data_IF_489746883418
#
_entry.id   IF_489746883418
#
_cell.length_a   1.000
_cell.length_b   1.000
_cell.length_c   1.000
_cell.angle_alpha   90.00
_cell.angle_beta   90.00
_cell.angle_gamma   90.00
#
_symmetry.space_group_name_H-M   'P 1'
#
loop_
_entity.id
_entity.type
_entity.pdbx_description
1 polymer ?
#
# COMPACT_ATOMS: atom_id res chain seq x y z
N UNK A 1 -7.87 4.74 -54.94
CA UNK A 1 -8.93 3.67 -54.14
C UNK A 1 -7.89 4.13 -53.09
N UNK A 2 -8.37 4.70 -51.93
CA UNK A 2 -7.70 4.73 -50.71
C UNK A 2 -7.77 3.55 -50.19
N UNK A 3 -6.28 2.89 -49.74
CA UNK A 3 -6.53 1.56 -48.39
C UNK A 3 -6.90 1.73 -47.21
N UNK A 4 -7.82 0.81 -46.65
CA UNK A 4 -8.27 0.97 -45.71
C UNK A 4 -7.30 1.32 -44.59
N UNK A 5 -7.09 2.75 -43.94
CA UNK A 5 -5.88 3.01 -42.64
C UNK A 5 -5.96 1.77 -41.92
N UNK A 6 -5.29 0.89 -41.65
CA UNK A 6 -5.06 -0.52 -40.32
C UNK A 6 -5.30 0.50 -39.05
N UNK A 7 -6.17 -0.60 -38.75
CA UNK A 7 -7.07 0.32 -37.54
C UNK A 7 -5.93 -0.01 -36.36
N UNK A 8 -5.55 0.67 -35.60
CA UNK A 8 -5.10 0.92 -34.73
C UNK A 8 -5.34 0.21 -33.37
N UNK A 9 -4.52 -0.94 -32.90
CA UNK A 9 -5.41 -1.85 -31.84
C UNK A 9 -4.33 -1.46 -30.37
N UNK A 10 -5.49 -1.69 -28.93
CA UNK A 10 -4.87 -1.26 -27.88
C UNK A 10 -5.19 -2.47 -26.59
N UNK A 11 -3.89 -2.96 -26.01
CA UNK A 11 -3.84 -3.72 -25.30
C UNK A 11 -4.86 -3.63 -24.11
N UNK A 12 -6.37 -4.24 -23.12
CA UNK A 12 -7.05 -3.46 -22.41
C UNK A 12 -7.20 -5.25 -21.17
N UNK A 13 -7.07 -5.00 -20.34
CA UNK A 13 -7.93 -5.87 -19.19
C UNK A 13 -8.86 -7.43 -19.93
N UNK A 14 -9.19 -6.27 -21.11
CA UNK A 14 -10.52 -7.68 -21.78
C UNK A 14 -9.58 -8.27 -22.93
N UNK A 15 -8.55 -7.61 -22.91
CA UNK A 15 -7.87 -7.86 -24.07
C UNK A 15 -7.80 -7.29 -25.57
N UNK A 16 -7.69 -7.41 -26.58
CA UNK A 16 -7.06 -6.77 -27.41
C UNK A 16 -8.19 -5.77 -27.94
N UNK A 17 -7.82 -4.42 -28.19
CA UNK A 17 -9.44 -3.83 -28.60
C UNK A 17 -8.82 -3.01 -29.55
N UNK A 18 -9.54 -3.08 -30.85
CA UNK A 18 -9.74 -1.78 -32.08
C UNK A 18 -10.12 -0.52 -31.43
N UNK A 19 -9.55 0.84 -31.91
CA UNK A 19 -9.90 1.85 -32.06
C UNK A 19 -10.72 1.92 -33.18
N UNK A 20 -11.71 3.30 -32.78
CA UNK A 20 -12.15 3.75 -34.10
C UNK A 20 -11.54 4.48 -34.69
N UNK A 21 -12.19 4.50 -35.98
CA UNK A 21 -11.45 5.81 -37.14
C UNK A 21 -11.02 6.96 -36.32
N UNK A 22 -9.68 7.09 -36.41
CA UNK A 22 -9.96 9.24 -35.87
C UNK A 22 -9.65 8.85 -34.77
N UNK A 23 -9.67 7.76 -33.65
CA UNK A 23 -8.74 7.54 -31.95
C UNK A 23 -7.91 7.40 -32.40
N UNK A 24 -6.88 8.20 -31.46
CA UNK A 24 -5.46 7.83 -30.54
C UNK A 24 -5.46 7.02 -29.67
N UNK A 25 -4.47 5.87 -29.72
CA UNK A 25 -4.51 4.96 -28.66
C UNK A 25 -3.70 5.91 -27.54
N UNK A 26 -4.11 5.52 -26.13
CA UNK A 26 -4.20 5.75 -24.95
C UNK A 26 -2.71 5.30 -24.84
N UNK A 27 -1.63 6.70 -24.49
CA UNK A 27 -0.33 6.16 -24.32
C UNK A 27 -0.39 5.58 -22.50
N UNK A 28 0.68 4.58 -22.22
CA UNK A 28 0.78 5.32 -20.83
C UNK A 28 1.16 6.00 -19.94
N UNK A 29 2.08 7.34 -20.50
CA UNK A 29 2.43 8.56 -19.66
C UNK A 29 0.54 9.25 -19.72
N UNK A 30 -0.15 9.21 -20.45
CA UNK A 30 -1.38 9.65 -20.39
C UNK A 30 -2.10 8.92 -19.25
N UNK A 31 -1.72 7.26 -19.49
CA UNK A 31 -2.34 6.63 -18.08
C UNK A 31 -2.03 6.98 -16.88
N UNK A 32 -0.56 7.52 -16.60
CA UNK A 32 -0.14 7.71 -15.48
C UNK A 32 -0.28 9.42 -15.12
N UNK A 33 -0.33 10.01 -16.16
CA UNK A 33 -1.00 11.79 -15.75
C UNK A 33 -2.80 11.65 -15.09
N UNK A 34 -3.30 11.01 -16.18
CA UNK A 34 -4.55 10.91 -15.63
C UNK A 34 -4.65 10.43 -14.29
N UNK A 35 -4.00 9.37 -13.77
CA UNK A 35 -4.04 8.92 -11.99
C UNK A 35 -3.18 9.70 -11.77
N UNK A 36 -1.98 10.43 -11.73
CA UNK A 36 -1.07 11.22 -10.69
C UNK A 36 -2.27 12.20 -10.34
N UNK A 37 -3.18 13.02 -11.61
CA UNK A 37 -3.80 13.95 -11.28
C UNK A 37 -5.16 14.06 -10.56
N UNK A 38 -5.43 12.30 -10.35
CA UNK A 38 -6.91 11.78 -9.72
C UNK A 38 -6.45 11.83 -7.98
N UNK A 39 -7.93 12.63 -7.92
CA UNK A 39 -7.97 12.74 -6.15
C UNK A 39 -7.93 11.75 -5.84
N UNK A 40 -6.90 11.72 -4.95
CA UNK A 40 -6.71 10.31 -4.05
C UNK A 40 -5.28 9.37 -4.25
N UNK A 41 -5.09 9.54 -5.71
CA UNK A 41 -3.94 8.99 -6.07
C UNK A 41 -2.52 8.84 -5.16
N UNK A 42 -2.05 8.95 -4.12
CA UNK A 42 -1.78 9.17 -3.05
C UNK A 42 -2.80 8.29 -2.18
N UNK A 43 -2.85 6.33 -2.48
CA UNK A 43 -3.73 5.34 -1.81
C UNK A 43 -3.98 5.89 -0.27
N UNK A 44 -4.90 6.91 0.08
CA UNK A 44 -5.31 7.14 1.47
C UNK A 44 -5.82 6.17 2.71
N UNK A 45 -5.19 5.21 2.55
CA UNK A 45 -5.41 3.84 3.36
C UNK A 45 -4.68 2.76 3.05
N UNK A 46 -3.55 2.68 2.64
CA UNK A 46 -2.23 1.59 2.55
C UNK A 46 -1.43 1.84 3.44
N UNK A 47 -1.24 3.24 3.27
CA UNK A 47 -0.11 3.90 4.71
C UNK A 47 -1.45 3.99 5.44
N UNK A 48 -2.53 3.95 6.43
CA UNK A 48 -2.85 4.27 7.24
C UNK A 48 -1.45 4.62 8.16
N UNK A 49 -1.15 5.98 8.31
CA UNK A 49 -0.20 6.38 9.69
C UNK A 49 -0.31 5.50 10.81
N UNK A 50 0.84 4.67 11.10
CA UNK A 50 0.78 4.18 11.85
C UNK A 50 0.51 4.22 13.35
N UNK A 51 0.11 4.02 14.30
CA UNK A 51 -0.46 4.75 15.84
C UNK A 51 0.93 4.78 16.03
N UNK A 52 1.22 5.96 16.60
CA UNK A 52 2.42 7.16 17.43
C UNK A 52 3.09 5.61 18.34
N UNK A 53 2.20 5.18 19.00
CA UNK A 53 2.18 4.08 19.85
C UNK A 53 2.32 2.46 19.73
N UNK A 54 3.40 2.79 18.35
CA UNK A 54 4.09 1.19 17.94
C UNK A 54 5.53 1.86 18.36
N UNK A 55 6.08 1.35 18.96
CA UNK A 55 7.58 1.44 19.31
C UNK A 55 8.10 1.11 20.82
N UNK A 56 9.21 0.69 21.26
CA UNK A 56 9.82 0.91 22.57
C UNK A 56 9.31 1.66 24.05
N UNK A 57 8.24 2.49 23.35
CA UNK A 57 7.84 3.93 24.06
C UNK A 57 6.32 3.79 23.77
N UNK A 58 5.22 2.48 24.00
CA UNK A 58 4.01 2.40 24.00
C UNK A 58 3.90 2.62 25.35
N UNK A 59 2.25 2.87 25.75
CA UNK A 59 1.82 2.51 26.89
C UNK A 59 1.75 1.62 27.69
N UNK A 60 2.30 0.69 26.66
CA UNK A 60 2.65 -0.73 27.56
C UNK A 60 4.28 -1.39 27.84
N UNK A 61 5.17 -0.26 28.04
CA UNK A 61 6.67 -0.39 28.25
C UNK A 61 6.29 -0.65 29.76
N UNK A 62 5.11 -0.62 30.21
CA UNK A 62 4.70 -0.94 31.76
C UNK A 62 5.18 -2.24 32.29
N UNK A 63 4.22 -3.28 31.09
CA UNK A 63 3.66 -4.72 31.30
C UNK A 63 4.59 -5.01 30.86
N UNK A 64 6.36 -5.03 30.59
CA UNK A 64 7.82 -5.45 30.36
C UNK A 64 8.02 -5.42 31.90
N UNK A 65 7.97 -5.04 33.01
CA UNK A 65 8.65 -5.36 34.20
C UNK A 65 8.17 -6.28 34.82
N UNK A 66 6.87 -6.97 34.64
CA UNK A 66 6.46 -7.97 35.12
C UNK A 66 7.54 -9.47 35.58
N UNK A 67 8.41 -9.50 35.07
CA UNK A 67 9.37 -10.69 35.10
C UNK A 67 10.29 -10.16 36.70
N UNK A 68 10.58 -8.68 36.78
CA UNK A 68 11.51 -8.12 37.47
C UNK A 68 10.66 -8.06 38.80
N UNK A 69 8.88 -7.64 38.65
CA UNK A 69 8.02 -7.73 40.16
C UNK A 69 7.99 -8.93 40.56
N UNK A 70 7.86 -10.16 39.86
CA UNK A 70 7.83 -11.69 40.15
C UNK A 70 9.21 -12.13 40.74
N UNK A 71 10.17 -12.24 40.43
CA UNK A 71 11.49 -12.19 40.95
C UNK A 71 11.76 -11.17 42.62
N UNK A 72 11.02 -9.98 42.56
CA UNK A 72 10.84 -9.45 43.87
C UNK A 72 10.08 -10.09 44.76
N UNK A 73 8.75 -10.94 44.39
CA UNK A 73 8.28 -11.55 45.36
C UNK A 73 8.57 -13.03 45.79
N UNK A 74 9.64 -13.39 44.94
CA UNK A 74 9.73 -14.84 45.31
C UNK A 74 10.53 -14.86 46.96
N UNK A 75 10.05 -15.23 47.70
CA UNK A 75 10.73 -15.86 49.08
C UNK A 75 12.30 -16.16 48.74
N UNK A 76 12.78 -15.27 49.81
CA UNK A 76 14.22 -16.02 49.53
C UNK A 76 14.83 -17.50 49.96
N UNK A 77 15.43 -18.28 49.43
CA UNK A 77 15.83 -20.19 49.59
C UNK A 77 16.11 -20.17 51.07
N UNK A 78 15.35 -21.00 51.97
CA UNK A 78 15.96 -21.20 53.67
C UNK A 78 17.44 -21.92 53.25
N UNK A 79 18.41 -21.58 53.51
CA UNK A 79 19.90 -22.41 53.44
C UNK A 79 19.50 -23.29 54.69
N UNK A 80 19.56 -24.46 54.29
CA UNK A 80 19.89 -26.19 54.99
C UNK A 80 20.91 -26.61 55.15
#
# INVERSE_FOLDING_TARGET
MTEPARTPVDQTEAGEQRLITGVAPVTLRQKLEALAGSPGSVRRGQYVQKPCDLGLFDETARAQTDLVDLLRQRPEPSED
#
